data_IF_220256070106
#
_entry.id   IF_220256070106
#
_cell.length_a   1.000
_cell.length_b   1.000
_cell.length_c   1.000
_cell.angle_alpha   90.00
_cell.angle_beta   90.00
_cell.angle_gamma   90.00
#
_symmetry.space_group_name_H-M   'P 1'
#
loop_
_entity.id
_entity.type
_entity.pdbx_description
1 polymer ?
#
# COMPACT_ATOMS: atom_id res chain seq x y z
N UNK A 1 -7.73 -16.44 -1.92
CA UNK A 1 -8.07 -16.18 -2.59
C UNK A 1 -7.01 -15.81 -4.02
N UNK A 2 -7.64 -16.41 -5.37
CA UNK A 2 -7.42 -15.91 -5.98
C UNK A 2 -7.71 -14.81 -7.02
N UNK A 3 -8.69 -14.23 -6.62
CA UNK A 3 -8.95 -12.80 -6.93
C UNK A 3 -8.34 -11.27 -6.56
N UNK A 4 -8.42 -12.06 -5.31
CA UNK A 4 -7.39 -10.87 -4.42
C UNK A 4 -6.01 -10.71 -4.65
N UNK A 5 -5.61 -12.20 -4.96
CA UNK A 5 -4.07 -11.94 -5.42
C UNK A 5 -3.85 -11.22 -6.59
N UNK A 6 -4.69 -11.47 -7.79
CA UNK A 6 -4.55 -10.80 -9.16
C UNK A 6 -4.69 -9.36 -9.17
N UNK A 7 -5.92 -9.14 -7.98
CA UNK A 7 -6.38 -7.74 -8.59
C UNK A 7 -5.89 -6.81 -7.14
N UNK A 8 -4.82 -7.37 -6.55
CA UNK A 8 -4.93 -6.82 -5.60
C UNK A 8 -3.29 -6.58 -5.33
N UNK A 9 -2.70 -7.91 -4.67
CA UNK A 9 -1.23 -8.09 -4.37
C UNK A 9 -0.15 -7.95 -5.40
N UNK A 10 -0.65 -8.70 -6.78
CA UNK A 10 0.29 -8.51 -7.97
C UNK A 10 0.17 -7.24 -8.39
N UNK A 11 -0.70 -6.28 -8.64
CA UNK A 11 -0.56 -4.81 -9.20
C UNK A 11 0.51 -4.42 -8.31
N UNK A 12 -0.21 -4.26 -6.82
CA UNK A 12 0.57 -3.14 -5.94
C UNK A 12 2.50 -3.71 -5.90
N UNK A 13 2.42 -5.28 -5.87
CA UNK A 13 4.18 -5.86 -5.54
C UNK A 13 4.53 -5.45 -7.00
N UNK A 14 4.01 -5.24 -8.26
CA UNK A 14 4.49 -4.95 -9.52
C UNK A 14 4.89 -3.33 -9.18
N UNK A 15 4.33 -2.79 -8.86
CA UNK A 15 4.54 -1.11 -8.31
C UNK A 15 5.77 -0.61 -7.70
N UNK A 16 5.90 -1.55 -6.75
CA UNK A 16 6.70 -2.10 -5.65
C UNK A 16 8.15 -2.17 -6.14
N UNK A 17 7.89 -2.99 -7.31
CA UNK A 17 9.61 -3.41 -8.24
C UNK A 17 10.24 -1.94 -8.19
N UNK A 18 9.66 -1.34 -8.77
CA UNK A 18 10.30 0.33 -9.33
C UNK A 18 11.60 0.65 -8.05
N UNK A 19 11.01 0.21 -6.76
CA UNK A 19 11.60 1.80 -5.87
C UNK A 19 12.87 1.36 -5.55
N UNK A 20 13.32 -0.02 -5.39
CA UNK A 20 14.74 -0.65 -5.38
C UNK A 20 15.51 0.10 -6.11
N UNK A 21 15.01 0.00 -8.00
CA UNK A 21 15.90 0.65 -8.92
C UNK A 21 15.90 2.05 -8.89
N UNK A 22 14.97 2.72 -8.74
CA UNK A 22 15.08 4.02 -8.31
C UNK A 22 16.02 4.53 -7.14
N UNK A 23 15.97 3.86 -6.05
CA UNK A 23 16.86 3.90 -4.53
C UNK A 23 18.29 4.01 -5.30
N UNK A 24 18.88 3.02 -5.99
CA UNK A 24 19.88 2.56 -6.73
C UNK A 24 20.37 3.43 -7.51
N UNK A 25 19.34 3.92 -8.71
CA UNK A 25 19.49 5.48 -9.36
C UNK A 25 19.92 6.73 -8.86
N UNK A 26 19.70 6.94 -7.53
CA UNK A 26 19.34 8.02 -6.70
C UNK A 26 20.87 8.16 -6.04
N UNK A 27 21.23 6.68 -5.72
CA UNK A 27 22.89 6.82 -4.80
C UNK A 27 23.99 7.17 -5.84
N UNK A 28 23.50 6.43 -6.96
CA UNK A 28 24.51 6.33 -8.23
C UNK A 28 24.65 8.47 -8.49
N UNK A 29 23.36 8.76 -8.54
CA UNK A 29 23.36 10.20 -9.04
C UNK A 29 24.51 11.14 -7.31
N UNK A 30 23.81 10.51 -6.32
CA UNK A 30 24.51 11.43 -5.13
C UNK A 30 25.91 10.94 -5.48
N UNK A 31 26.79 10.34 -5.81
CA UNK A 31 28.07 9.84 -6.04
C UNK A 31 28.74 10.32 -6.60
N UNK A 32 28.29 10.65 -7.95
CA UNK A 32 28.50 11.79 -9.09
C UNK A 32 28.83 13.25 -8.92
N UNK A 33 27.45 13.22 -8.11
CA UNK A 33 27.21 14.66 -7.61
C UNK A 33 28.95 14.71 -7.00
N UNK A 34 28.79 14.49 -5.38
CA UNK A 34 30.00 13.95 -4.96
C UNK A 34 31.65 14.19 -5.84
N UNK A 35 31.35 13.42 -6.78
CA UNK A 35 32.66 12.98 -7.97
C UNK A 35 32.89 14.66 -8.55
N UNK A 36 31.70 15.41 -9.00
CA UNK A 36 31.65 16.80 -9.69
C UNK A 36 32.03 17.41 -8.66
N UNK A 37 31.50 17.65 -7.22
CA UNK A 37 31.93 18.73 -6.46
C UNK A 37 33.46 18.06 -6.44
N UNK A 38 34.30 17.08 -6.04
CA UNK A 38 35.75 16.96 -5.73
C UNK A 38 36.52 17.63 -7.05
N UNK A 39 35.75 17.16 -8.33
CA UNK A 39 37.06 17.59 -9.82
C UNK A 39 36.67 19.54 -9.55
N UNK A 40 35.45 20.20 -9.40
CA UNK A 40 35.32 21.18 -9.18
C UNK A 40 36.13 21.96 -7.88
N UNK A 41 36.46 21.53 -6.90
CA UNK A 41 37.36 21.74 -6.07
C UNK A 41 38.65 21.76 -6.67
N UNK A 42 39.01 20.85 -7.10
CA UNK A 42 40.70 20.65 -7.59
C UNK A 42 40.74 22.01 -8.99
N UNK A 43 39.71 21.69 -9.87
CA UNK A 43 40.01 23.29 -10.88
C UNK A 43 40.19 24.77 -10.07
N UNK A 44 39.44 24.87 -9.12
CA UNK A 44 39.48 25.82 -7.86
C UNK A 44 40.70 26.43 -7.60
N UNK A 45 41.26 25.12 -6.70
CA UNK A 45 42.27 25.34 -5.96
C UNK A 45 43.82 25.80 -7.16
N UNK A 46 43.72 24.61 -8.40
CA UNK A 46 44.44 25.25 -9.78
C UNK A 46 44.06 26.95 -10.11
N UNK A 47 43.30 27.17 -10.44
CA UNK A 47 43.15 28.87 -10.77
C UNK A 47 43.56 29.66 -9.26
N UNK A 48 43.12 29.47 -8.26
CA UNK A 48 43.57 30.05 -7.25
C UNK A 48 44.93 30.22 -7.06
N UNK A 49 45.92 29.02 -6.98
CA UNK A 49 47.01 28.55 -7.36
C UNK A 49 47.66 28.09 -8.24
N UNK A 50 47.99 28.48 -9.67
CA UNK A 50 48.38 28.04 -10.54
C UNK A 50 50.07 27.28 -10.26
N UNK A 51 50.13 26.15 -11.04
CA UNK A 51 51.00 25.19 -11.11
C UNK A 51 52.26 25.70 -12.35
N UNK A 52 53.43 25.38 -11.88
CA UNK A 52 54.59 25.61 -12.69
C UNK A 52 54.00 24.85 -14.28
N UNK A 53 53.47 23.50 -13.90
CA UNK A 53 52.90 22.45 -15.24
C UNK A 53 51.64 23.08 -15.38
N UNK A 54 51.44 23.53 -16.87
CA UNK A 54 50.55 24.37 -17.61
C UNK A 54 49.76 23.68 -18.36
N UNK A 55 49.76 22.19 -17.83
CA UNK A 55 49.15 21.40 -18.45
C UNK A 55 47.67 20.55 -17.74
N UNK A 56 48.44 20.92 -16.37
CA UNK A 56 47.63 20.31 -15.19
C UNK A 56 45.86 21.23 -14.70
N UNK A 57 45.95 22.54 -15.15
CA UNK A 57 44.58 22.99 -15.02
C UNK A 57 44.12 22.64 -16.51
N UNK A 58 44.43 22.37 -17.75
CA UNK A 58 43.35 21.95 -18.44
C UNK A 58 42.93 20.68 -18.60
N UNK A 59 43.83 19.69 -17.55
CA UNK A 59 43.62 18.62 -17.33
C UNK A 59 42.21 18.24 -16.51
N UNK A 60 42.78 19.28 -15.20
CA UNK A 60 41.53 19.10 -14.39
C UNK A 60 40.27 19.58 -14.56
N UNK A 61 40.42 20.43 -15.62
CA UNK A 61 39.16 21.24 -16.07
C UNK A 61 38.06 20.31 -17.37
N UNK A 62 38.94 19.33 -17.93
CA UNK A 62 38.27 18.10 -18.89
C UNK A 62 37.83 17.62 -17.89
N UNK A 63 38.61 16.99 -16.74
CA UNK A 63 38.28 15.78 -15.73
C UNK A 63 36.83 16.47 -15.13
N UNK A 64 37.06 17.58 -14.99
CA UNK A 64 35.91 18.24 -13.99
C UNK A 64 34.35 18.07 -14.91
N UNK A 65 34.53 18.29 -16.61
CA UNK A 65 33.41 18.77 -17.42
C UNK A 65 32.85 17.12 -17.45
N UNK A 66 34.33 16.35 -17.69
CA UNK A 66 33.50 14.52 -17.75
C UNK A 66 32.26 14.42 -16.40
N UNK A 67 33.15 14.93 -15.27
CA UNK A 67 32.26 14.48 -13.80
C UNK A 67 30.85 15.19 -14.33
N UNK A 68 30.79 16.72 -14.59
CA UNK A 68 29.69 17.17 -14.93
C UNK A 68 28.84 16.50 -15.27
N UNK A 69 29.08 16.25 -16.83
CA UNK A 69 28.08 15.68 -17.61
C UNK A 69 27.41 14.34 -17.44
N UNK A 70 28.63 13.26 -16.63
CA UNK A 70 27.88 12.25 -15.82
C UNK A 70 26.78 12.77 -14.53
N UNK A 71 27.04 13.75 -13.87
CA UNK A 71 26.63 14.13 -13.01
C UNK A 71 24.47 14.34 -13.16
N UNK A 72 24.88 15.19 -14.60
CA UNK A 72 24.11 16.15 -15.57
C UNK A 72 22.91 15.19 -15.60
N UNK A 73 23.43 14.40 -16.50
CA UNK A 73 23.09 13.07 -17.42
C UNK A 73 21.85 11.94 -16.43
N UNK A 74 22.64 11.71 -15.30
CA UNK A 74 21.65 11.38 -14.61
C UNK A 74 20.83 11.97 -13.59
N UNK A 75 20.98 13.14 -13.19
CA UNK A 75 19.62 13.96 -13.04
C UNK A 75 18.89 14.46 -13.51
N UNK A 76 19.44 14.67 -15.01
CA UNK A 76 18.26 14.74 -15.94
C UNK A 76 16.98 13.85 -15.99
N UNK A 77 17.71 12.31 -16.52
CA UNK A 77 16.80 11.15 -16.05
C UNK A 77 16.06 10.96 -14.94
N UNK A 78 16.26 11.19 -13.70
CA UNK A 78 15.89 11.38 -12.67
C UNK A 78 14.72 12.28 -12.81
N UNK A 79 14.90 13.28 -12.93
CA UNK A 79 14.15 14.45 -12.54
C UNK A 79 12.78 14.38 -13.81
N UNK A 80 13.09 13.78 -15.04
CA UNK A 80 12.13 13.12 -16.00
C UNK A 80 11.03 11.77 -15.54
N UNK A 81 11.61 11.28 -14.54
CA UNK A 81 11.29 9.76 -14.64
C UNK A 81 10.53 9.06 -13.23
N UNK A 82 10.89 10.43 -12.31
CA UNK A 82 10.54 9.86 -10.83
C UNK A 82 9.06 10.83 -10.82
N UNK A 83 8.34 11.37 -11.71
CA UNK A 83 7.29 11.86 -11.78
C UNK A 83 6.75 11.09 -12.40
N UNK A 84 7.11 10.69 -13.54
CA UNK A 84 6.15 9.62 -14.04
C UNK A 84 5.98 8.42 -13.58
N UNK A 85 6.75 7.09 -12.62
CA UNK A 85 6.80 6.72 -12.13
C UNK A 85 5.57 7.07 -10.41
N UNK A 86 5.45 8.75 -9.57
CA UNK A 86 4.97 8.67 -8.64
C UNK A 86 3.30 8.71 -9.64
N UNK A 87 3.02 8.73 -10.48
CA UNK A 87 2.31 9.09 -11.19
C UNK A 87 1.20 7.88 -11.57
N UNK A 88 2.06 6.95 -11.81
CA UNK A 88 1.81 5.37 -12.57
C UNK A 88 0.92 5.17 -10.73
N UNK A 89 0.95 4.91 -9.64
CA UNK A 89 0.54 5.18 -8.73
C UNK A 89 -1.22 4.99 -8.57
N UNK A 90 -1.61 5.84 -9.94
CA UNK A 90 -2.82 5.84 -9.79
C UNK A 90 -3.72 4.64 -10.50
N UNK A 91 -2.84 4.22 -11.74
CA UNK A 91 -2.89 3.30 -12.60
C UNK A 91 -2.54 2.20 -11.61
N UNK A 92 -2.08 1.52 -10.61
CA UNK A 92 -1.71 0.79 -10.00
C UNK A 92 -2.69 0.71 -8.85
N UNK A 93 -3.10 1.61 -7.93
CA UNK A 93 -3.65 1.52 -6.47
C UNK A 93 -5.36 2.01 -7.09
N UNK A 94 -5.94 2.67 -7.47
CA UNK A 94 -7.28 2.51 -7.96
C UNK A 94 -8.05 1.52 -7.89
N UNK A 95 -7.55 0.83 -9.18
CA UNK A 95 -8.60 -0.30 -9.56
C UNK A 95 -8.09 -1.62 -8.60
N UNK A 96 -6.79 -1.44 -7.52
CA UNK A 96 -6.74 -2.20 -6.61
C UNK A 96 -7.64 -2.06 -5.14
N UNK A 97 -7.82 -0.80 -5.01
CA UNK A 97 -8.52 -0.47 -4.21
C UNK A 97 -9.95 -0.44 -4.51
N UNK A 98 -10.46 -0.68 -5.94
CA UNK A 98 -11.54 -0.90 -6.17
C UNK A 98 -12.26 -2.13 -5.99
N UNK A 99 -11.36 -2.82 -6.66
CA UNK A 99 -11.37 -4.69 -6.53
C UNK A 99 -11.53 -4.94 -4.75
N UNK A 100 -11.00 -4.17 -4.10
CA UNK A 100 -10.99 -4.91 -2.48
C UNK A 100 -12.01 -4.39 -2.11
N UNK A 101 -12.88 -3.17 -2.30
CA UNK A 101 -14.32 -2.71 -1.56
C UNK A 101 -15.32 -4.04 -2.78
N UNK A 102 -15.49 -3.94 -3.92
CA UNK A 102 -16.01 -4.53 -4.79
C UNK A 102 -16.08 -6.32 -4.02
N UNK A 103 -14.56 -6.80 -3.61
CA UNK A 103 -14.85 -7.81 -3.04
C UNK A 103 -15.27 -7.64 -1.40
N UNK A 104 -15.02 -7.28 -0.99
CA UNK A 104 -16.05 -6.75 0.37
C UNK A 104 -17.30 -6.97 0.20
N UNK A 105 -18.14 -5.86 -1.04
CA UNK A 105 -19.43 -5.91 -1.16
C UNK A 105 -20.09 -7.07 -1.44
N UNK A 106 -19.30 -7.71 -2.40
CA UNK A 106 -19.26 -9.33 -2.88
C UNK A 106 -19.97 -10.04 -1.44
N UNK A 107 -18.89 -10.34 -0.76
CA UNK A 107 -18.90 -11.06 0.63
C UNK A 107 -19.76 -10.34 1.00
N UNK A 108 -20.05 -9.60 2.04
CA UNK A 108 -21.27 -9.13 2.75
C UNK A 108 -22.40 -9.72 1.86
N UNK A 109 -22.92 -8.98 0.17
CA UNK A 109 -24.28 -10.08 -0.15
C UNK A 109 -24.09 -11.19 0.25
N UNK A 110 -23.45 -12.02 0.37
CA UNK A 110 -23.32 -13.40 -0.02
C UNK A 110 -23.56 -14.09 1.44
N UNK A 111 -22.70 -13.34 2.56
CA UNK A 111 -23.03 -13.61 3.75
C UNK A 111 -24.36 -13.02 4.17
N UNK A 112 -25.03 -12.13 4.14
CA UNK A 112 -26.60 -11.57 3.74
C UNK A 112 -27.29 -12.94 3.27
N UNK A 113 -26.82 -12.75 2.10
CA UNK A 113 -27.95 -14.36 1.16
C UNK A 113 -28.31 -15.56 2.23
N UNK A 114 -26.95 -16.04 2.41
CA UNK A 114 -26.69 -17.40 3.36
C UNK A 114 -27.37 -16.78 4.97
N UNK A 115 -27.17 -16.17 5.48
CA UNK A 115 -28.13 -15.94 6.53
C UNK A 115 -30.08 -15.85 6.26
N UNK A 116 -30.58 -15.34 5.46
CA UNK A 116 -32.04 -15.20 4.99
C UNK A 116 -31.99 -16.64 4.50
N UNK A 117 -31.04 -17.28 3.69
CA UNK A 117 -31.69 -18.84 3.81
C UNK A 117 -31.79 -19.46 4.99
N UNK A 118 -30.69 -19.10 6.24
CA UNK A 118 -31.16 -20.20 7.55
C UNK A 118 -32.22 -19.60 8.26
N UNK A 119 -32.70 -18.77 7.64
CA UNK A 119 -33.95 -17.91 9.05
C UNK A 119 -34.82 -18.88 8.59
N UNK A 120 -35.69 -19.32 7.54
CA UNK A 120 -36.38 -20.72 7.76
C UNK A 120 -36.24 -21.67 8.65
N UNK A 121 -34.81 -22.06 8.98
CA UNK A 121 -34.61 -23.14 10.01
C UNK A 121 -34.69 -22.64 11.46
N UNK A 122 -34.84 -21.44 11.28
CA UNK A 122 -34.71 -20.76 13.11
C UNK A 122 -36.58 -20.62 12.79
N UNK A 123 -37.00 -21.22 14.35
CA UNK A 123 -38.21 -21.14 14.75
C UNK A 123 -39.07 -19.52 14.72
N UNK A 124 -39.37 -19.14 13.79
CA UNK A 124 -40.41 -18.00 13.80
C UNK A 124 -40.43 -17.39 15.73
N UNK A 125 -40.28 -16.27 15.53
CA UNK A 125 -40.02 -15.61 17.04
C UNK A 125 -41.71 -15.73 17.48
N UNK A 126 -41.37 -16.48 19.11
CA UNK A 126 -42.70 -15.82 19.18
C UNK A 126 -42.77 -14.96 19.44
N UNK A 127 -44.66 -15.23 19.55
CA UNK A 127 -45.36 -13.29 19.72
C UNK A 127 -45.18 -13.47 21.09
N UNK A 128 -44.99 -12.34 21.44
CA UNK A 128 -44.66 -12.23 22.96
C UNK A 128 -46.21 -12.88 23.96
N UNK A 129 -47.13 -12.97 22.87
CA UNK A 129 -48.60 -13.09 23.66
C UNK A 129 -48.63 -14.47 23.46
N UNK A 130 -47.35 -15.64 22.68
CA UNK A 130 -47.46 -16.99 22.69
C UNK A 130 -46.65 -16.60 23.74
N UNK A 131 -45.44 -16.46 24.43
CA UNK A 131 -44.93 -16.94 25.20
C UNK A 131 -45.27 -16.40 26.49
N UNK A 132 -46.64 -15.68 26.81
CA UNK A 132 -46.92 -15.06 28.10
C UNK A 132 -48.01 -16.82 28.08
N UNK A 133 -48.44 -16.94 27.12
CA UNK A 133 -49.63 -18.01 26.67
C UNK A 133 -49.07 -19.27 27.29
N UNK A 134 -47.94 -19.88 26.99
CA UNK A 134 -47.55 -21.02 27.26
C UNK A 134 -46.38 -21.06 28.62
N UNK A 135 -46.43 -19.73 29.14
CA UNK A 135 -45.69 -19.48 30.47
C UNK A 135 -47.04 -20.17 31.53
N UNK A 136 -47.96 -19.10 30.92
CA UNK A 136 -49.14 -18.92 32.03
C UNK A 136 -50.16 -20.30 32.07
N UNK A 137 -49.98 -21.59 31.40
CA UNK A 137 -50.14 -22.87 31.27
C UNK A 137 -49.09 -23.75 32.11
N UNK A 138 -47.95 -23.52 31.89
CA UNK A 138 -47.40 -24.06 32.78
C UNK A 138 -47.38 -23.70 33.99
N UNK A 139 -47.35 -22.47 34.28
CA UNK A 139 -47.54 -22.07 35.65
C UNK A 139 -48.85 -22.59 36.05
N UNK A 140 -50.02 -22.67 35.43
CA UNK A 140 -51.16 -22.93 35.71
C UNK A 140 -50.91 -24.43 36.16
N UNK A 141 -49.94 -25.43 35.25
CA UNK A 141 -49.95 -26.83 35.69
C UNK A 141 -49.15 -27.11 37.14
N UNK A 142 -48.22 -25.80 37.38
CA UNK A 142 -47.53 -26.09 38.60
C UNK A 142 -48.21 -25.68 39.64
N UNK A 143 -49.71 -25.15 39.80
CA UNK A 143 -50.98 -24.61 40.49
C UNK A 143 -51.36 -26.29 40.78
N UNK A 144 -51.85 -26.84 39.60
CA UNK A 144 -52.54 -28.14 39.62
C UNK A 144 -52.23 -29.53 40.29
N UNK A 145 -50.50 -29.35 40.02
CA UNK A 145 -49.42 -29.83 40.93
C UNK A 145 -49.59 -29.66 42.32
N UNK A 146 -50.57 -30.24 42.86
CA UNK A 146 -50.61 -30.38 44.12
C UNK A 146 -49.69 -31.34 45.10
N UNK A 147 -48.43 -30.87 44.72
CA UNK A 147 -47.37 -31.59 45.48
C UNK A 147 -47.14 -31.70 47.27
N UNK A 148 -48.50 -30.80 47.86
CA UNK A 148 -48.39 -30.97 49.16
C UNK A 148 -49.88 -30.97 49.33
N UNK A 149 -50.70 -31.62 49.48
CA UNK A 149 -52.19 -31.76 49.88
C UNK A 149 -52.13 -31.30 51.75
N UNK A 150 -52.39 -30.20 51.10
CA UNK A 150 -53.44 -29.36 52.29
C UNK A 150 -55.04 -29.21 52.18
N UNK A 151 -55.22 -29.66 52.48
CA UNK A 151 -56.82 -29.60 52.63
C UNK A 151 -56.82 -28.40 53.55
#
# INVERSE_FOLDING_TARGET
DAAFRTTVLEPIGRYYTFFPEIGEAIRRRNKTLLDYDNARAKVRKLVERPSEDSTRLPRAEHDANICRDMYENMNAQLATELPKIIEARVSYLDPSFEAIVKSQLSYAQDALNTFEGLRQHFPSEPQEHEIGRETEGILQQMRDLTICGLA
#
